data_IF_149809461984
#
_entry.id   IF_149809461984
#
_cell.length_a   1.000
_cell.length_b   1.000
_cell.length_c   1.000
_cell.angle_alpha   90.00
_cell.angle_beta   90.00
_cell.angle_gamma   90.00
#
_symmetry.space_group_name_H-M   'P 1'
#
loop_
_entity.id
_entity.type
_entity.pdbx_description
1 polymer ?
#
# COMPACT_ATOMS: atom_id res chain seq x y z
N UNK A 1 20.28 33.58 -17.31
CA UNK A 1 19.00 32.45 -17.36
C UNK A 1 18.08 31.46 -16.43
N UNK A 2 18.46 31.68 -15.21
CA UNK A 2 18.06 30.91 -13.81
C UNK A 2 16.72 30.69 -13.93
N UNK A 3 15.70 31.83 -14.03
CA UNK A 3 14.77 31.64 -13.86
C UNK A 3 13.85 30.67 -14.98
N UNK A 4 14.30 30.74 -16.32
CA UNK A 4 13.39 29.65 -17.07
C UNK A 4 14.24 28.02 -16.64
N UNK A 5 14.98 27.95 -16.09
CA UNK A 5 15.29 26.54 -15.68
C UNK A 5 14.34 26.30 -14.65
N UNK A 6 14.38 27.41 -13.69
CA UNK A 6 13.09 27.08 -11.84
C UNK A 6 11.68 26.82 -12.51
N UNK A 7 11.70 27.62 -13.47
CA UNK A 7 10.12 27.65 -13.67
C UNK A 7 10.01 26.16 -14.91
N UNK A 8 11.04 25.35 -15.68
CA UNK A 8 10.71 24.41 -16.08
C UNK A 8 11.27 22.86 -15.03
N UNK A 9 11.77 23.62 -13.95
CA UNK A 9 11.58 22.00 -13.15
C UNK A 9 10.33 22.19 -12.08
N UNK A 10 9.78 23.63 -11.94
CA UNK A 10 8.43 23.17 -11.10
C UNK A 10 7.37 22.44 -12.01
N UNK A 11 7.23 22.61 -13.36
CA UNK A 11 6.48 22.81 -13.97
C UNK A 11 7.04 20.59 -14.28
N UNK A 12 8.17 20.24 -14.40
CA UNK A 12 8.02 18.90 -14.57
C UNK A 12 7.96 18.09 -13.16
N UNK A 13 7.35 18.71 -11.78
CA UNK A 13 7.12 18.52 -10.53
C UNK A 13 5.56 18.03 -10.45
N UNK A 14 4.92 18.94 -11.44
CA UNK A 14 3.73 18.88 -10.77
C UNK A 14 2.94 17.94 -11.92
N UNK A 15 3.63 16.95 -12.37
CA UNK A 15 2.54 16.00 -13.65
C UNK A 15 3.03 14.83 -12.90
N UNK A 16 3.36 14.39 -11.13
CA UNK A 16 3.70 12.88 -11.27
C UNK A 16 2.91 12.85 -10.00
N UNK A 17 1.68 13.17 -9.70
CA UNK A 17 0.36 12.81 -9.00
C UNK A 17 -0.43 11.60 -9.48
N UNK A 18 0.46 10.81 -9.09
CA UNK A 18 -0.63 9.03 -9.29
C UNK A 18 -1.80 9.47 -8.33
N UNK A 19 -3.43 9.73 -9.06
CA UNK A 19 -4.03 10.18 -8.10
C UNK A 19 -5.01 9.01 -7.81
N UNK A 20 -4.36 8.30 -6.75
CA UNK A 20 -5.18 6.29 -6.46
C UNK A 20 -6.69 6.82 -6.13
N UNK A 21 -7.64 7.51 -6.53
CA UNK A 21 -9.01 7.80 -6.61
C UNK A 21 -9.98 6.38 -6.99
N UNK A 22 -10.50 6.33 -5.59
CA UNK A 22 -11.57 5.24 -5.75
C UNK A 22 -12.59 5.44 -4.80
N UNK A 23 -13.59 6.12 -5.79
CA UNK A 23 -15.41 6.79 -4.95
C UNK A 23 -15.92 5.78 -4.51
N UNK A 24 -16.79 5.52 -3.89
CA UNK A 24 -18.21 4.68 -2.88
C UNK A 24 -18.69 4.06 -3.86
N UNK A 25 -19.07 4.91 -5.22
CA UNK A 25 -20.01 3.83 -6.19
C UNK A 25 -19.05 2.90 -7.33
N UNK A 26 -17.11 2.96 -6.65
CA UNK A 26 -16.31 2.05 -7.37
C UNK A 26 -15.90 0.28 -6.73
N UNK A 27 -17.17 0.61 -5.21
CA UNK A 27 -16.86 -0.66 -4.61
C UNK A 27 -18.06 -1.48 -5.25
N UNK A 28 -17.43 -2.79 -5.14
CA UNK A 28 -18.14 -4.21 -5.25
C UNK A 28 -18.48 -5.09 -4.56
N UNK A 29 -18.60 -6.13 -4.19
CA UNK A 29 -18.09 -7.83 -3.59
C UNK A 29 -16.94 -8.13 -3.93
N UNK A 30 -16.13 -8.63 -3.33
CA UNK A 30 -15.14 -9.42 -3.98
C UNK A 30 -15.41 -10.89 -4.29
N UNK A 31 -14.48 -11.40 -5.37
CA UNK A 31 -14.59 -12.51 -5.47
C UNK A 31 -14.13 -13.84 -5.06
N UNK A 32 -13.74 -13.99 -3.46
CA UNK A 32 -13.22 -14.86 -2.97
C UNK A 32 -14.39 -15.68 -1.92
N UNK A 33 -15.32 -14.63 -1.48
CA UNK A 33 -16.52 -15.20 -0.74
C UNK A 33 -17.75 -14.32 -1.27
N UNK A 34 -18.86 -14.46 -1.55
CA UNK A 34 -19.37 -14.05 -2.26
C UNK A 34 -20.75 -13.23 -1.41
N UNK A 35 -20.66 -12.25 -1.88
CA UNK A 35 -21.44 -11.05 -1.52
C UNK A 35 -20.85 -10.21 -0.04
N UNK A 36 -19.71 -10.59 0.17
CA UNK A 36 -18.09 -10.32 1.10
C UNK A 36 -17.37 -9.37 0.69
N UNK A 37 -17.14 -8.09 1.76
CA UNK A 37 -16.24 -7.21 1.57
C UNK A 37 -16.63 -6.51 0.82
N UNK A 38 -16.16 -5.12 0.43
CA UNK A 38 -16.04 -3.93 -0.09
C UNK A 38 -14.91 -3.95 -0.73
N UNK A 39 -14.58 -4.20 -2.16
CA UNK A 39 -13.50 -3.75 -3.16
C UNK A 39 -13.07 -3.03 -4.33
N UNK A 40 -12.64 -2.07 -4.54
CA UNK A 40 -12.57 -1.84 -5.50
C UNK A 40 -11.43 -1.08 -6.17
N UNK A 41 -11.32 -1.35 -7.86
CA UNK A 41 -10.03 -1.35 -8.16
C UNK A 41 -9.14 -0.12 -8.28
N UNK A 42 -8.20 -0.25 -8.14
CA UNK A 42 -6.92 0.89 -8.37
C UNK A 42 -6.33 1.15 -8.74
N UNK A 43 -6.31 1.36 -10.13
CA UNK A 43 -5.30 1.53 -11.39
C UNK A 43 -4.15 1.76 -11.29
N UNK A 44 -4.22 3.16 -10.64
CA UNK A 44 -2.62 4.01 -10.23
C UNK A 44 -2.34 3.30 -8.98
N UNK A 45 -2.81 2.36 -8.05
CA UNK A 45 -1.50 1.97 -6.61
C UNK A 45 -0.10 1.33 -7.76
N UNK A 46 0.85 1.64 -7.02
CA UNK A 46 2.18 0.61 -7.69
C UNK A 46 1.67 -0.58 -6.83
N UNK A 47 1.88 -1.29 -7.88
CA UNK A 47 2.59 -2.72 -7.71
C UNK A 47 3.44 -3.04 -6.46
N UNK A 48 3.05 -3.67 -5.62
CA UNK A 48 4.24 -3.88 -4.54
C UNK A 48 5.28 -5.47 -5.43
N UNK A 49 6.91 -4.33 -5.10
CA UNK A 49 7.89 -5.37 -5.55
C UNK A 49 7.78 -6.76 -5.87
N UNK A 50 8.36 -7.73 -6.31
CA UNK A 50 8.33 -8.69 -6.38
C UNK A 50 8.98 -9.64 -5.17
N UNK A 51 10.28 -8.77 -4.56
CA UNK A 51 11.21 -8.85 -4.07
C UNK A 51 10.97 -8.12 -2.61
N UNK A 52 10.11 -7.59 -2.43
CA UNK A 52 9.12 -6.73 -0.96
C UNK A 52 9.50 -7.62 0.04
N UNK A 53 10.50 -7.33 1.20
CA UNK A 53 10.07 -7.84 2.40
C UNK A 53 9.58 -6.77 4.04
N UNK A 54 8.65 -7.58 4.19
CA UNK A 54 8.10 -6.95 5.11
C UNK A 54 8.39 -7.40 6.53
N UNK A 55 8.77 -6.77 7.42
CA UNK A 55 9.30 -6.66 9.33
C UNK A 55 7.21 -7.20 10.00
N UNK A 56 6.61 -8.26 10.03
CA UNK A 56 5.82 -8.18 10.28
C UNK A 56 5.81 -8.53 11.68
N UNK A 57 5.11 -7.68 12.62
CA UNK A 57 4.96 -7.71 14.29
C UNK A 57 3.62 -8.57 14.31
N UNK A 58 3.45 -9.67 15.30
CA UNK A 58 2.46 -9.96 16.17
C UNK A 58 2.26 -10.01 17.60
N UNK A 59 1.06 -9.49 17.51
CA UNK A 59 0.41 -9.51 18.90
C UNK A 59 0.33 -11.04 19.54
N UNK A 60 1.11 -10.85 20.61
CA UNK A 60 0.36 -12.94 20.77
C UNK A 60 0.02 -12.77 22.83
N UNK A 61 -0.54 -13.40 22.86
CA UNK A 61 -0.86 -13.51 25.09
C UNK A 61 -0.08 -13.59 25.54
N UNK A 62 1.08 -14.34 24.93
CA UNK A 62 2.11 -15.04 25.94
C UNK A 62 4.27 -14.77 24.78
N UNK A 63 4.33 -13.83 25.68
CA UNK A 63 5.51 -13.09 25.20
C UNK A 63 6.79 -14.96 25.08
N UNK A 64 6.96 -14.58 23.79
CA UNK A 64 8.38 -16.01 23.62
C UNK A 64 9.39 -15.77 25.13
N UNK A 65 10.29 -16.31 25.15
CA UNK A 65 11.28 -16.22 25.68
C UNK A 65 13.01 -15.15 25.33
N UNK A 66 13.59 -14.75 25.31
CA UNK A 66 14.26 -13.36 25.06
C UNK A 66 15.60 -14.23 23.95
N UNK A 67 15.95 -13.67 22.83
CA UNK A 67 16.77 -14.31 21.89
C UNK A 67 15.56 -15.78 21.20
N UNK A 68 14.97 -16.27 21.66
CA UNK A 68 14.61 -17.86 21.18
C UNK A 68 13.46 -17.34 19.71
N UNK A 69 13.24 -18.13 18.97
CA UNK A 69 12.33 -18.20 17.73
C UNK A 69 10.97 -17.94 18.97
N UNK A 70 9.60 -17.51 18.69
CA UNK A 70 8.94 -17.43 19.68
C UNK A 70 7.86 -18.69 18.70
N UNK A 71 7.19 -19.57 19.61
CA UNK A 71 6.30 -20.24 19.21
C UNK A 71 5.51 -20.61 19.53
N UNK A 72 4.79 -19.66 20.34
CA UNK A 72 3.31 -19.41 21.53
C UNK A 72 2.31 -18.61 20.71
N UNK A 73 1.90 -19.58 19.07
CA UNK A 73 1.08 -19.20 18.52
C UNK A 73 -0.23 -20.12 18.36
N UNK A 74 -0.50 -20.97 19.27
CA UNK A 74 -1.39 -22.09 19.31
C UNK A 74 -2.69 -21.22 20.26
#
# INVERSE_FOLDING_TARGET
MPTTRLLLGLVLSGLSFNIALAGPADFSTGPRIKGFGAVASVPAATALPADARFKVAFDVAEAGAAGELNRRFD
#
